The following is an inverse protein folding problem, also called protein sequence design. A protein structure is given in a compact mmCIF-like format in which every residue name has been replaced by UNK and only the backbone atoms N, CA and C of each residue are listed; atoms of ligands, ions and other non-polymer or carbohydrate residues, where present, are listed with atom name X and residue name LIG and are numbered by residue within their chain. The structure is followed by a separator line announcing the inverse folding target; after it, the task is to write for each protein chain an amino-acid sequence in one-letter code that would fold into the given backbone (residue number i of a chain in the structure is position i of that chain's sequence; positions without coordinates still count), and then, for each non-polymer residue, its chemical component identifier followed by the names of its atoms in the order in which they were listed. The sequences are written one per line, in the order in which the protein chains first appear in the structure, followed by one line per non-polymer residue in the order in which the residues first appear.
data_IF_596384574997
#
_entry.id   IF_596384574997
#
_cell.length_a   1.000
_cell.length_b   1.000
_cell.length_c   1.000
_cell.angle_alpha   90.00
_cell.angle_beta   90.00
_cell.angle_gamma   90.00
#
_symmetry.space_group_name_H-M   'P 1'
#
loop_
_entity.id
_entity.type
_entity.pdbx_description
1 polymer ?
#
# COMPACT_ATOMS: atom_id res chain seq x y z
N UNK A 1 -13.38 11.15 -3.33
CA UNK A 1 -13.65 10.20 -2.35
C UNK A 1 -12.06 8.83 -2.69
N UNK A 2 -11.05 9.22 -1.56
CA UNK A 2 -9.92 8.82 -1.36
C UNK A 2 -10.63 7.43 -0.45
N UNK A 3 -10.51 5.92 -1.91
CA UNK A 3 -11.06 5.40 -0.98
C UNK A 3 -9.17 4.58 -0.35
N UNK A 4 -9.42 4.12 0.49
CA UNK A 4 -7.87 3.63 1.19
C UNK A 4 -7.85 2.25 0.16
N UNK A 5 -6.96 2.40 -0.68
CA UNK A 5 -6.71 1.08 -1.94
C UNK A 5 -5.61 0.20 -0.65
N UNK A 6 -6.44 -0.76 -0.20
CA UNK A 6 -6.49 -0.88 1.18
C UNK A 6 -5.69 -2.58 1.24
N UNK A 7 -4.73 -2.41 1.67
CA UNK A 7 -4.36 -3.26 2.58
C UNK A 7 -5.47 -4.54 3.69
N UNK A 8 -5.88 -5.13 3.24
CA UNK A 8 -6.69 -5.96 3.59
C UNK A 8 -6.62 -7.33 4.19
N UNK A 9 -6.45 -7.60 5.81
CA UNK A 9 -6.48 -8.99 5.69
C UNK A 9 -7.72 -9.36 6.46
N UNK A 10 -8.07 -11.34 5.99
CA UNK A 10 -9.28 -11.51 6.20
C UNK A 10 -8.65 -13.02 6.08
N UNK A 11 -9.50 -13.84 7.11
CA UNK A 11 -9.13 -15.28 7.51
C UNK A 11 -7.45 -15.55 6.75
N UNK A 12 -6.59 -14.58 7.71
CA UNK A 12 -4.64 -14.97 7.21
C UNK A 12 -4.80 -14.89 5.33
N UNK A 13 -5.76 -14.04 4.90
CA UNK A 13 -5.31 -14.34 3.52
C UNK A 13 -4.98 -12.69 3.20
N UNK A 14 -3.69 -11.91 2.88
CA UNK A 14 -3.88 -10.73 2.35
C UNK A 14 -4.24 -10.63 1.36
N UNK A 15 -4.95 -9.28 1.11
CA UNK A 15 -5.49 -8.72 -0.23
C UNK A 15 -4.86 -7.48 -0.03
N UNK A 16 -4.82 -6.64 -1.71
CA UNK A 16 -4.14 -5.60 -1.83
C UNK A 16 -4.84 -4.81 -2.81
N UNK A 17 -5.76 -3.54 -2.42
CA UNK A 17 -6.76 -3.24 -4.01
C UNK A 17 -7.84 -3.95 -4.42
N UNK A 18 -8.00 -4.65 -3.84
CA UNK A 18 -9.35 -6.05 -4.17
C UNK A 18 -8.53 -7.01 -4.59
N UNK A 19 -7.55 -7.37 -4.79
CA UNK A 19 -6.71 -8.34 -5.39
C UNK A 19 -6.47 -9.57 -4.27
N UNK A 20 -6.82 -10.81 -4.10
CA UNK A 20 -5.57 -11.78 -3.70
C UNK A 20 -4.29 -12.12 -3.65
N UNK A 21 -3.53 -11.70 -2.62
CA UNK A 21 -1.76 -11.90 -2.80
C UNK A 21 -1.40 -12.78 -2.77
N UNK A 22 -1.71 -13.22 -1.33
CA UNK A 22 -1.08 -14.60 -0.51
C UNK A 22 -1.69 -14.86 1.18
N UNK A 23 -1.70 -16.09 1.14
CA UNK A 23 -2.08 -15.83 2.60
C UNK A 23 -0.13 -15.33 3.02
N UNK A 24 -0.69 -14.90 4.36
CA UNK A 24 -0.06 -14.66 5.71
C UNK A 24 1.23 -15.61 6.47
N UNK A 25 2.23 -15.33 6.99
CA UNK A 25 3.73 -16.26 7.38
C UNK A 25 3.14 -15.94 8.72
N UNK A 26 3.69 -16.83 10.03
CA UNK A 26 3.64 -16.70 11.16
C UNK A 26 3.60 -15.63 12.14
N UNK A 27 5.10 -15.27 11.10
CA UNK A 27 5.23 -14.06 12.16
C UNK A 27 4.37 -12.80 11.49
N UNK A 28 3.89 -12.77 10.34
CA UNK A 28 3.01 -11.47 10.13
C UNK A 28 1.47 -11.51 10.26
N UNK A 29 1.04 -12.77 10.82
CA UNK A 29 -0.27 -12.67 11.78
C UNK A 29 0.51 -11.94 13.29
N UNK A 30 1.59 -12.67 13.72
CA UNK A 30 1.73 -11.39 15.55
C UNK A 30 2.03 -10.21 14.77
N UNK A 31 2.27 -9.68 13.35
CA UNK A 31 2.34 -7.93 13.22
C UNK A 31 0.91 -7.88 13.42
N UNK A 32 -0.06 -8.45 12.65
CA UNK A 32 -1.01 -7.84 12.77
C UNK A 32 -1.88 -8.05 14.09
N UNK A 33 -1.46 -8.93 14.93
CA UNK A 33 -1.97 -8.92 16.39
C UNK A 33 -1.32 -7.95 17.25
N UNK A 34 -0.17 -7.22 16.86
CA UNK A 34 0.32 -6.73 17.32
C UNK A 34 -0.61 -4.65 16.97
N UNK A 35 -0.31 -4.94 15.63
CA UNK A 35 -1.21 -3.74 15.12
C UNK A 35 -2.51 -3.69 15.79
N UNK A 36 -3.67 -4.92 16.17
CA UNK A 36 -4.58 -4.84 16.05
C UNK A 36 -4.60 -4.19 17.94
N UNK A 37 -3.95 -4.60 18.29
CA UNK A 37 -3.75 -3.89 19.94
C UNK A 37 -3.45 -2.49 19.80
N UNK A 38 -2.35 -2.33 19.32
CA UNK A 38 -2.08 -0.83 19.53
C UNK A 38 -3.12 0.02 18.36
N UNK A 39 -4.18 -0.14 17.99
CA UNK A 39 -5.70 0.07 16.96
C UNK A 39 -6.79 0.03 18.26
N UNK A 40 -6.56 -0.64 19.23
CA UNK A 40 -7.26 -0.52 20.20
C UNK A 40 -7.30 0.52 21.09
N UNK A 41 -5.58 0.71 21.49
CA UNK A 41 -5.36 1.42 22.65
C UNK A 41 -5.29 2.88 21.55
N UNK A 42 -4.79 3.20 20.53
CA UNK A 42 -5.41 4.32 19.46
C UNK A 42 -6.27 5.17 19.48
N UNK A 43 -7.39 3.89 19.31
CA UNK A 43 -8.91 4.79 19.78
C UNK A 43 -9.32 4.91 20.62
N UNK A 44 -8.69 4.50 21.39
CA UNK A 44 -9.05 4.64 23.19
C UNK A 44 -8.50 6.29 23.56
N UNK A 45 -7.38 6.18 23.34
CA UNK A 45 -6.83 7.69 23.61
C UNK A 45 -7.14 9.00 22.93
N UNK A 46 -7.64 8.29 21.36
CA UNK A 46 -8.76 9.55 20.56
C UNK A 46 -9.65 9.53 21.30
N UNK A 47 -10.56 8.88 21.89
CA UNK A 47 -11.53 8.94 21.94
C UNK A 47 -11.85 10.01 23.90
N UNK A 48 -10.50 9.50 24.42
CA UNK A 48 -10.43 10.25 25.38
C UNK A 48 -9.86 11.92 25.38
N UNK A 49 -9.10 11.35 24.48
CA UNK A 49 -8.85 13.42 24.37
C UNK A 49 -9.86 13.88 23.37
N UNK A 50 -11.04 13.66 22.52
CA UNK A 50 -12.57 14.41 22.58
C UNK A 50 -12.78 14.48 23.33
N UNK A 51 -13.16 13.51 24.14
CA UNK A 51 -14.28 13.67 25.67
C UNK A 51 -13.73 14.56 26.43
N UNK A 52 -12.56 14.83 26.46
CA UNK A 52 -11.49 15.84 27.21
C UNK A 52 -11.46 17.31 26.71
N UNK A 53 -11.54 17.35 25.50
CA UNK A 53 -11.35 18.56 24.45
C UNK A 53 -12.44 19.22 24.73
N UNK A 54 -13.51 19.39 25.10
CA UNK A 54 -14.80 20.11 25.27
C UNK A 54 -14.57 20.71 26.94
N UNK A 55 -14.10 20.10 28.20
CA UNK A 55 -13.66 20.21 29.32
C UNK A 55 -12.20 21.49 28.94
N UNK A 56 -11.58 21.67 28.19
CA UNK A 56 -10.70 22.33 27.92
C UNK A 56 -10.60 23.61 27.25
N UNK A 57 -11.31 23.59 26.92
CA UNK A 57 -11.63 25.29 25.72
C UNK A 57 -12.24 25.82 26.78
N UNK A 58 -12.46 25.96 28.51
CA UNK A 58 -12.74 27.18 29.35
C UNK A 58 -11.24 27.40 29.70
N UNK A 59 -10.16 27.15 29.78
CA UNK A 59 -8.70 27.73 29.75
C UNK A 59 -7.89 27.93 28.23
N UNK A 60 -7.44 28.99 28.45
CA UNK A 60 -6.49 29.13 27.48
C UNK A 60 -5.36 28.32 26.74
N UNK A 61 -5.33 27.35 25.97
CA UNK A 61 -4.81 25.79 26.19
C UNK A 61 -3.89 25.52 24.77
N UNK A 62 -3.06 25.26 24.68
CA UNK A 62 -2.21 24.56 24.06
C UNK A 62 -3.06 23.48 23.76
N UNK A 63 -3.32 23.30 22.28
CA UNK A 63 -3.56 21.76 21.57
C UNK A 63 -3.09 20.28 22.22
N UNK A 64 -4.32 19.82 22.68
CA UNK A 64 -3.78 18.55 23.47
C UNK A 64 -2.83 17.63 22.29
N UNK A 65 -2.16 16.66 23.01
CA UNK A 65 -1.09 15.54 22.10
C UNK A 65 -1.81 14.51 21.66
N UNK A 66 -2.09 15.16 20.31
CA UNK A 66 -2.41 13.79 19.68
C UNK A 66 -1.90 12.55 19.95
N UNK A 67 -2.52 11.51 19.92
CA UNK A 67 -2.21 10.24 19.73
C UNK A 67 -1.28 9.57 18.66
N UNK A 68 0.04 9.23 18.48
CA UNK A 68 0.71 9.07 17.19
C UNK A 68 0.04 7.63 16.87
N UNK A 69 -0.66 7.86 15.53
CA UNK A 69 -1.18 6.13 14.51
C UNK A 69 -0.22 5.24 14.68
N UNK A 70 -0.86 4.42 15.09
CA UNK A 70 0.19 2.73 15.00
C UNK A 70 0.66 2.62 13.27
N UNK A 71 1.88 2.44 13.13
CA UNK A 71 2.66 2.12 11.75
C UNK A 71 1.96 0.72 10.99
N UNK A 72 1.19 0.81 9.92
CA UNK A 72 0.96 -0.10 9.46
C UNK A 72 2.12 -1.12 8.91
N UNK A 73 1.56 -2.73 8.92
CA UNK A 73 2.51 -3.55 9.04
C UNK A 73 3.20 -3.71 7.98
N UNK A 74 4.80 -3.74 7.63
CA UNK A 74 5.15 -3.89 6.38
C UNK A 74 5.08 -4.36 5.00
N UNK A 75 4.04 -5.59 5.66
CA UNK A 75 3.56 -6.45 4.23
C UNK A 75 2.29 -5.62 3.56
N UNK A 76 1.88 -4.79 4.35
CA UNK A 76 0.84 -3.71 3.71
C UNK A 76 1.73 -2.83 2.66
N UNK A 77 3.01 -2.83 2.43
CA UNK A 77 3.28 -1.85 1.40
C UNK A 77 4.85 -2.44 1.10
N UNK A 78 4.76 -3.48 1.02
CA UNK A 78 5.20 -4.74 0.49
C UNK A 78 5.33 -4.52 -1.49
N UNK A 79 6.53 -5.11 -2.19
CA UNK A 79 6.71 -5.23 -3.23
C UNK A 79 5.28 -6.04 -3.69
N UNK A 80 5.04 -6.89 -3.54
CA UNK A 80 3.97 -7.86 -3.50
C UNK A 80 2.30 -6.73 -3.57
N UNK A 81 2.59 -5.89 -2.93
CA UNK A 81 1.27 -5.54 -2.57
C UNK A 81 1.21 -3.79 -3.63
N UNK A 82 2.03 -3.74 -3.82
CA UNK A 82 2.40 -2.65 -5.09
C UNK A 82 1.37 -2.69 -6.14
N UNK A 83 1.09 -1.73 -6.52
CA UNK A 83 0.19 -1.70 -7.79
C UNK A 83 1.16 -0.65 -8.74
N UNK A 84 1.51 -1.00 -9.74
CA UNK A 84 1.72 -0.50 -11.04
C UNK A 84 0.91 -0.37 -12.14
N UNK A 85 0.46 0.49 -12.66
CA UNK A 85 -0.41 1.59 -12.95
C UNK A 85 -0.20 1.45 -14.56
N UNK A 86 -0.45 0.53 -15.80
CA UNK A 86 0.23 1.10 -17.27
C UNK A 86 -0.74 1.33 -18.21
N UNK A 87 -0.65 1.97 -18.98
CA UNK A 87 -1.89 2.76 -19.94
C UNK A 87 -2.15 1.55 -20.83
N UNK A 88 -3.38 0.72 -19.74
CA UNK A 88 -4.13 -0.37 -20.86
C UNK A 88 -4.63 -1.56 -19.93
N UNK A 89 -3.43 -1.20 -18.88
CA UNK A 89 -3.35 -2.71 -17.45
C UNK A 89 -2.65 -2.37 -16.40
N UNK A 90 -2.97 -2.73 -15.94
CA UNK A 90 -2.49 -2.89 -13.72
C UNK A 90 -1.92 -3.80 -13.53
N UNK A 91 -0.37 -3.78 -12.95
CA UNK A 91 0.04 -4.88 -12.79
C UNK A 91 0.57 -5.24 -11.29
N UNK A 92 -0.24 -6.44 -10.08
CA UNK A 92 0.52 -6.40 -8.61
C UNK A 92 0.69 -7.65 -8.48
N UNK A 93 2.35 -8.05 -7.81
CA UNK A 93 1.78 -9.29 -7.61
C UNK A 93 2.34 -10.41 -8.41
N UNK A 94 3.32 -9.97 -9.40
CA UNK A 94 3.63 -9.83 -10.78
C UNK A 94 2.39 -11.20 -11.80
N UNK A 95 1.13 -10.11 -11.39
CA UNK A 95 0.51 -10.94 -12.46
C UNK A 95 -0.79 -9.23 -12.99
N UNK A 96 -0.78 -9.73 -14.37
CA UNK A 96 -1.37 -8.60 -15.12
C UNK A 96 -2.65 -8.63 -15.03
N UNK A 97 -3.70 -7.48 -14.43
CA UNK A 97 -4.94 -7.15 -14.43
C UNK A 97 -5.75 -5.97 -15.54
N UNK A 98 -6.79 -6.24 -16.41
CA UNK A 98 -7.20 -5.50 -17.14
C UNK A 98 -8.59 -5.06 -16.50
N UNK A 99 -8.86 -4.17 -16.06
CA UNK A 99 -9.21 -3.75 -15.01
C UNK A 99 -9.53 -4.14 -13.64
N UNK A 100 -10.21 -5.18 -13.66
CA UNK A 100 -10.50 -6.03 -12.11
C UNK A 100 -10.60 -7.32 -12.33
N UNK A 101 -9.95 -7.42 -13.66
CA UNK A 101 -10.27 -8.94 -14.01
C UNK A 101 -8.64 -9.07 -14.32
N UNK A 102 -8.22 -10.15 -13.37
CA UNK A 102 -7.21 -11.03 -13.97
C UNK A 102 -6.71 -11.78 -15.17
N UNK A 103 -5.77 -11.21 -16.09
CA UNK A 103 -5.56 -11.46 -17.72
C UNK A 103 -4.57 -12.47 -17.54
N UNK A 104 -3.55 -12.27 -16.62
CA UNK A 104 -2.66 -13.38 -16.91
C UNK A 104 -1.19 -13.21 -15.91
N UNK A 105 -0.48 -14.17 -15.26
CA UNK A 105 0.48 -14.41 -14.50
C UNK A 105 1.87 -13.62 -15.79
N UNK A 106 2.34 -12.75 -15.14
CA UNK A 106 4.13 -12.31 -15.39
C UNK A 106 5.04 -13.85 -15.82
N UNK A 107 5.39 -13.91 -16.65
CA UNK A 107 6.66 -14.70 -17.01
C UNK A 107 7.93 -14.38 -16.34
N UNK A 108 8.92 -15.19 -16.34
CA UNK A 108 10.35 -14.57 -15.83
C UNK A 108 10.89 -13.57 -16.62
N UNK A 109 11.08 -13.39 -17.81
CA UNK A 109 11.59 -12.20 -18.27
C UNK A 109 10.97 -10.79 -18.42
N UNK A 110 9.60 -11.24 -18.48
CA UNK A 110 8.62 -9.72 -17.71
C UNK A 110 8.56 -9.50 -16.46
N UNK A 111 9.15 -10.43 -15.03
CA UNK A 111 9.32 -10.25 -13.63
C UNK A 111 10.87 -9.34 -14.21
N UNK A 112 11.76 -9.48 -14.79
CA UNK A 112 13.00 -9.32 -14.42
C UNK A 112 12.82 -7.64 -14.94
N UNK A 113 12.20 -7.30 -16.20
CA UNK A 113 11.83 -6.03 -16.97
C UNK A 113 11.18 -4.98 -15.75
N UNK A 114 10.02 -5.79 -15.25
CA UNK A 114 9.72 -5.07 -14.28
C UNK A 114 9.99 -4.14 -13.34
N UNK A 115 11.54 -5.53 -12.63
CA UNK A 115 12.33 -5.32 -11.67
C UNK A 115 13.69 -4.10 -12.00
N UNK A 116 13.88 -4.39 -13.32
CA UNK A 116 14.57 -3.14 -13.54
C UNK A 116 13.87 -1.70 -14.16
N UNK A 117 12.64 -1.70 -13.93
CA UNK A 117 11.93 -0.26 -14.40
C UNK A 117 11.87 0.07 -13.03
N UNK A 118 11.24 -0.68 -11.88
CA UNK A 118 10.99 -0.29 -10.41
C UNK A 118 12.65 0.05 -10.13
N UNK A 119 13.82 -0.35 -10.11
CA UNK A 119 14.79 0.25 -9.55
C UNK A 119 15.40 1.35 -10.40
N UNK A 120 14.76 1.19 -11.80
CA UNK A 120 14.81 2.33 -12.43
C UNK A 120 14.05 4.11 -12.11
N UNK A 121 12.81 3.67 -11.74
CA UNK A 121 12.16 4.84 -11.36
C UNK A 121 12.56 5.66 -10.09
N UNK A 122 12.53 4.27 -9.08
CA UNK A 122 13.29 4.55 -7.62
C UNK A 122 14.63 5.56 -7.68
N UNK A 123 15.04 4.94 -8.50
CA UNK A 123 16.02 6.05 -8.55
C UNK A 123 16.46 7.25 -9.17
N UNK A 124 15.36 7.84 -10.23
CA UNK A 124 14.67 8.57 -11.01
C UNK A 124 13.84 9.55 -10.07
N UNK A 125 13.26 8.51 -8.89
CA UNK A 125 12.99 10.00 -8.43
C UNK A 125 13.20 10.60 -7.14
N UNK A 126 14.46 10.10 -7.19
CA UNK A 126 15.36 11.03 -6.46
C UNK A 126 16.22 12.39 -7.41
N UNK A 127 15.89 12.58 -8.70
CA UNK A 127 16.50 13.75 -9.70
C UNK A 127 15.22 14.12 -10.07
N UNK A 128 14.68 15.24 -10.11
CA UNK A 128 13.51 15.80 -9.97
C UNK A 128 13.76 16.61 -11.74
N UNK A 129 15.06 16.61 -12.33
CA UNK A 129 15.37 17.32 -13.23
C UNK A 129 15.88 16.79 -14.82
N UNK A 130 15.72 15.34 -14.76
CA UNK A 130 15.69 14.65 -16.05
C UNK A 130 14.14 14.36 -16.88
N UNK A 131 14.32 15.14 -18.23
CA UNK A 131 13.30 14.73 -18.97
C UNK A 131 13.02 13.33 -19.47
N UNK A 132 11.53 13.45 -19.25
CA UNK A 132 11.23 11.65 -18.87
C UNK A 132 11.07 11.06 -20.56
N UNK A 133 11.91 10.60 -21.19
CA UNK A 133 12.34 9.56 -22.12
C UNK A 133 11.37 8.63 -21.78
N UNK A 134 10.72 8.09 -22.26
CA UNK A 134 9.41 7.10 -22.24
C UNK A 134 9.69 5.95 -21.66
N UNK A 135 9.40 5.63 -20.43
CA UNK A 135 9.69 4.49 -19.66
C UNK A 135 9.40 3.38 -20.20
N UNK A 136 8.26 4.18 -20.56
CA UNK A 136 7.14 2.32 -21.14
C UNK A 136 8.28 1.71 -22.45
N UNK A 137 9.02 1.88 -22.90
CA UNK A 137 10.21 1.22 -23.66
C UNK A 137 10.24 0.20 -23.63
N UNK A 138 9.91 -1.31 -24.20
CA UNK A 138 9.76 -2.27 -23.90
C UNK A 138 8.98 -3.03 -22.77
N UNK A 139 8.15 -2.42 -22.32
CA UNK A 139 7.48 -2.94 -21.25
C UNK A 139 5.63 -3.12 -21.62
N UNK A 140 5.89 -3.80 -22.78
CA UNK A 140 4.81 -4.42 -23.90
C UNK A 140 3.89 -5.63 -23.38
N UNK A 141 3.53 -5.29 -21.68
CA UNK A 141 2.80 -6.31 -20.97
C UNK A 141 1.19 -5.97 -20.80
N UNK A 142 0.90 -5.28 -21.26
CA UNK A 142 -0.54 -4.74 -21.86
C UNK A 142 -0.80 -4.75 -23.38
N UNK A 143 -0.18 -4.93 -24.45
CA UNK A 143 -0.30 -4.78 -25.58
C UNK A 143 0.04 -5.81 -26.38
N UNK A 144 -1.06 -6.89 -25.68
CA UNK A 144 -0.79 -8.41 -27.13
C UNK A 144 -2.68 -7.92 -27.73
N UNK A 145 -1.83 -7.87 -29.63
CA UNK A 145 -3.10 -7.59 -30.01
C UNK A 145 -2.49 -8.91 -31.02
#
# INVERSE_FOLDING_TARGET
MWGSTGCVVTQNKLFSNGNFIRSLETFEIEQLKKYKNELVVFRKKINEAFMNAEKVQNINSTIPPVPIKPIVPSFCTGKDTTLYIFGGCTIQNNKVYVGRTLARDLNEEEKKLLEQFVTKITAQKMDTSIPFSDPNTGLEFCTEF
#
